data_IF_823916336714
#
_entry.id   IF_823916336714
#
_cell.length_a   1.000
_cell.length_b   1.000
_cell.length_c   1.000
_cell.angle_alpha   90.00
_cell.angle_beta   90.00
_cell.angle_gamma   90.00
#
_symmetry.space_group_name_H-M   'P 1'
#
loop_
_entity.id
_entity.type
_entity.pdbx_description
1 polymer ?
#
# COMPACT_ATOMS: atom_id res chain seq x y z
N UNK A 1 -10.04 7.12 15.62
CA UNK A 1 -11.22 7.82 13.88
C UNK A 1 -9.61 7.08 13.24
N UNK A 2 -9.84 6.48 12.28
CA UNK A 2 -9.09 6.38 10.95
C UNK A 2 -9.50 7.36 9.85
N UNK A 3 -8.60 8.30 9.25
CA UNK A 3 -8.49 8.87 8.46
C UNK A 3 -7.67 8.57 7.25
N UNK A 4 -8.33 8.46 5.97
CA UNK A 4 -7.28 8.14 4.96
C UNK A 4 -6.92 9.57 4.23
N UNK A 5 -5.62 9.92 3.56
CA UNK A 5 -4.88 10.42 2.60
C UNK A 5 -4.31 10.29 1.64
N UNK A 6 -5.11 11.07 0.79
CA UNK A 6 -4.32 10.63 -0.86
C UNK A 6 -2.96 10.91 -1.37
N UNK A 7 -2.36 10.31 -1.83
CA UNK A 7 -0.86 11.22 -1.97
C UNK A 7 -1.24 11.89 -3.62
N UNK A 8 -1.32 13.33 -3.50
CA UNK A 8 -1.89 14.14 -4.84
C UNK A 8 -0.33 13.69 -6.02
N UNK A 9 -0.93 13.13 -7.70
CA UNK A 9 0.45 13.19 -8.28
C UNK A 9 1.10 14.20 -8.14
N UNK A 10 2.38 13.51 -8.49
CA UNK A 10 3.36 15.37 -8.82
C UNK A 10 3.05 16.20 -10.26
N UNK A 11 3.14 17.22 -9.82
CA UNK A 11 2.80 18.02 -10.79
C UNK A 11 3.96 18.38 -11.89
N UNK A 12 5.23 18.16 -10.99
CA UNK A 12 6.03 18.78 -12.13
C UNK A 12 7.00 17.36 -12.21
N UNK A 13 8.07 17.14 -13.02
CA UNK A 13 9.07 16.09 -12.64
C UNK A 13 10.00 16.06 -11.59
N UNK A 14 10.21 15.39 -10.74
CA UNK A 14 10.28 15.81 -9.44
C UNK A 14 11.79 14.90 -9.39
N UNK A 15 12.46 15.64 -8.06
CA UNK A 15 13.86 14.70 -8.23
C UNK A 15 14.38 13.82 -7.26
N UNK A 16 14.98 13.30 -6.45
CA UNK A 16 14.90 12.13 -5.76
C UNK A 16 15.17 12.89 -4.25
N UNK A 17 15.70 14.28 -4.48
CA UNK A 17 16.16 15.16 -2.99
C UNK A 17 14.30 15.71 -2.54
N UNK A 18 13.90 16.04 -3.55
CA UNK A 18 12.43 16.46 -3.19
C UNK A 18 11.15 15.59 -2.68
N UNK A 19 11.32 14.50 -2.66
CA UNK A 19 10.57 13.24 -2.24
C UNK A 19 9.62 13.75 -0.80
N UNK A 20 8.66 13.88 -0.74
CA UNK A 20 7.90 14.02 1.01
C UNK A 20 8.53 12.87 2.08
N UNK A 21 8.42 13.27 3.07
CA UNK A 21 8.75 11.84 3.77
C UNK A 21 7.85 11.25 4.48
N UNK A 22 6.71 11.08 3.90
CA UNK A 22 5.58 10.47 3.88
C UNK A 22 5.93 9.61 2.79
N UNK A 23 5.92 10.06 1.21
CA UNK A 23 6.10 9.47 0.36
C UNK A 23 7.20 8.34 0.61
N UNK A 24 8.54 8.53 1.16
CA UNK A 24 9.70 8.19 1.43
C UNK A 24 9.38 6.54 2.37
N UNK A 25 8.23 7.13 3.60
CA UNK A 25 7.63 6.25 4.32
C UNK A 25 6.82 4.92 3.91
N UNK A 26 6.25 5.18 2.65
CA UNK A 26 5.47 4.76 1.56
C UNK A 26 6.27 3.52 1.40
N UNK A 27 7.08 4.14 0.39
CA UNK A 27 8.14 2.84 -0.51
C UNK A 27 8.95 2.18 0.33
N UNK A 28 9.26 2.75 1.37
CA UNK A 28 10.14 1.87 2.57
C UNK A 28 8.87 0.89 2.89
N UNK A 29 8.26 0.89 3.80
CA UNK A 29 7.68 0.10 3.92
C UNK A 29 6.85 -0.85 3.00
N UNK A 30 6.63 -0.63 2.05
CA UNK A 30 6.12 -1.53 0.98
C UNK A 30 7.44 -2.43 0.46
N UNK A 31 8.30 -1.81 0.13
CA UNK A 31 9.99 -2.76 -0.41
C UNK A 31 10.02 -3.58 1.24
N UNK A 32 10.01 -3.40 1.83
CA UNK A 32 9.99 -4.24 3.16
C UNK A 32 9.52 -5.31 3.13
N UNK A 33 8.24 -4.66 3.27
CA UNK A 33 7.12 -6.07 2.76
C UNK A 33 7.00 -6.84 1.37
N UNK A 34 7.50 -6.21 0.35
CA UNK A 34 7.69 -7.36 -0.75
C UNK A 34 9.21 -8.45 -0.47
N UNK A 35 10.00 -7.57 -0.34
CA UNK A 35 11.42 -8.26 0.49
C UNK A 35 11.13 -9.32 1.64
N UNK A 36 10.26 -9.39 2.15
CA UNK A 36 9.18 -10.30 3.04
C UNK A 36 9.06 -11.71 2.50
N UNK A 37 8.00 -11.27 1.53
CA UNK A 37 7.30 -12.08 0.85
C UNK A 37 7.83 -12.78 -0.30
N UNK A 38 8.91 -12.26 -1.00
CA UNK A 38 9.93 -12.48 -2.32
C UNK A 38 10.79 -13.35 -1.34
N UNK A 39 11.72 -12.95 -0.39
CA UNK A 39 12.64 -13.44 0.45
C UNK A 39 14.10 -13.10 -0.31
N UNK A 40 13.65 -11.87 -1.50
CA UNK A 40 14.58 -11.28 -2.23
C UNK A 40 14.62 -9.91 -2.24
N UNK A 41 15.94 -9.38 -1.07
CA UNK A 41 16.57 -8.32 -0.99
C UNK A 41 16.22 -7.12 -2.26
N UNK A 42 16.94 -8.08 -3.29
CA UNK A 42 16.39 -6.74 -4.18
C UNK A 42 15.61 -6.53 -4.82
N UNK A 43 14.67 -7.24 -4.56
CA UNK A 43 13.13 -6.41 -4.92
C UNK A 43 12.43 -5.33 -4.10
N UNK A 44 12.75 -3.90 -4.79
CA UNK A 44 12.59 -2.73 -4.22
C UNK A 44 12.26 -1.87 -5.92
N UNK A 45 10.77 -1.24 -5.22
CA UNK A 45 10.75 0.00 -6.35
C UNK A 45 11.37 1.42 -5.36
N UNK A 46 11.93 2.71 -6.19
CA UNK A 46 12.31 3.70 -6.03
C UNK A 46 11.32 4.60 -5.74
N UNK A 47 11.15 5.76 -4.77
CA UNK A 47 9.93 6.71 -4.92
C UNK A 47 9.81 7.06 -6.19
N UNK A 48 10.62 7.47 -7.12
CA UNK A 48 10.63 7.80 -8.67
C UNK A 48 9.69 6.99 -9.30
N UNK A 49 8.98 5.73 -9.03
CA UNK A 49 8.39 4.51 -9.97
C UNK A 49 7.03 4.77 -9.36
N UNK A 50 7.08 5.19 -8.05
CA UNK A 50 6.00 5.28 -7.17
C UNK A 50 5.04 6.73 -7.97
N UNK A 51 6.23 8.13 -7.63
CA UNK A 51 5.49 9.05 -8.16
C UNK A 51 4.98 8.70 -9.91
N UNK A 52 6.02 8.24 -10.45
CA UNK A 52 5.19 7.95 -11.93
C UNK A 52 3.91 7.05 -11.74
N UNK A 53 3.86 5.79 -11.42
CA UNK A 53 2.79 5.00 -11.48
C UNK A 53 1.24 6.06 -10.95
N UNK A 54 1.54 7.10 -10.03
CA UNK A 54 0.71 8.11 -8.99
C UNK A 54 -0.29 9.08 -10.37
N UNK A 55 0.66 8.87 -11.90
CA UNK A 55 0.17 9.93 -13.02
C UNK A 55 -0.86 9.00 -13.73
N UNK A 56 -1.95 9.40 -13.87
CA UNK A 56 -3.00 8.48 -14.31
C UNK A 56 -2.47 8.19 -15.67
N UNK A 57 -2.66 6.94 -16.44
CA UNK A 57 -2.79 6.60 -17.79
C UNK A 57 -3.75 5.96 -18.91
N UNK A 58 -3.68 6.24 -20.12
CA UNK A 58 -4.78 5.46 -20.55
C UNK A 58 -5.31 4.32 -19.94
N UNK A 59 -4.54 3.23 -19.97
CA UNK A 59 -4.54 1.74 -19.62
C UNK A 59 -4.39 1.59 -18.01
N UNK A 60 -4.32 2.72 -17.10
CA UNK A 60 -4.03 2.55 -15.64
C UNK A 60 -4.21 3.75 -14.77
N UNK A 61 -4.75 3.90 -14.08
CA UNK A 61 -5.16 4.37 -12.86
C UNK A 61 -4.64 4.04 -11.21
N UNK A 62 -3.89 4.61 -10.72
CA UNK A 62 -3.36 4.46 -9.57
C UNK A 62 -3.26 5.47 -8.26
N UNK A 63 -4.22 5.11 -7.17
CA UNK A 63 -4.07 5.74 -6.14
C UNK A 63 -3.57 5.45 -4.80
N UNK A 64 -2.76 6.13 -4.11
CA UNK A 64 -2.34 5.63 -2.93
C UNK A 64 -3.01 6.49 -1.59
N UNK A 65 -3.51 5.68 -1.12
CA UNK A 65 -3.97 6.08 0.39
C UNK A 65 -3.17 6.16 1.91
N UNK A 66 -2.99 6.61 2.62
CA UNK A 66 -2.34 6.43 3.67
C UNK A 66 -3.87 6.67 4.69
N UNK A 67 -3.41 5.94 5.57
CA UNK A 67 -4.67 5.22 6.82
C UNK A 67 -3.57 6.23 7.75
N UNK A 68 -4.44 6.96 8.52
CA UNK A 68 -3.81 7.23 9.96
C UNK A 68 -4.64 7.45 10.92
N UNK A 69 -3.90 7.31 11.98
CA UNK A 69 -5.17 7.13 13.01
C UNK A 69 -5.06 8.42 14.13
N UNK A 70 -5.99 9.17 14.45
CA UNK A 70 -6.13 10.54 15.11
C UNK A 70 -7.48 11.49 14.75
N UNK A 71 -7.13 12.81 15.34
CA UNK A 71 -8.31 13.74 14.58
C UNK A 71 -7.74 14.39 13.85
N UNK A 72 -7.32 14.88 13.04
CA UNK A 72 -5.98 15.27 12.37
C UNK A 72 -6.91 16.56 11.84
N UNK A 73 -6.65 18.27 11.71
CA UNK A 73 -7.26 19.48 11.16
C UNK A 73 -6.84 19.24 9.73
N UNK A 74 -8.13 18.72 9.46
CA UNK A 74 -8.01 18.82 7.66
C UNK A 74 -8.08 20.24 7.15
N UNK A 75 -8.41 21.65 7.65
CA UNK A 75 -9.09 22.33 7.34
C UNK A 75 -7.75 22.97 6.37
N UNK A 76 -6.64 23.02 6.23
CA UNK A 76 -5.37 23.01 5.46
C UNK A 76 -5.48 22.14 3.92
N UNK A 77 -6.48 21.30 3.97
CA UNK A 77 -6.31 20.03 2.93
C UNK A 77 -7.60 20.00 1.65
N UNK A 78 -7.10 19.88 0.84
CA UNK A 78 -8.01 20.17 -0.47
C UNK A 78 -8.05 18.82 -0.14
N UNK A 79 -9.81 18.57 -1.06
CA UNK A 79 -10.33 16.83 -1.14
C UNK A 79 -9.61 16.69 -2.51
N UNK A 80 -9.53 15.65 -2.79
CA UNK A 80 -9.46 14.82 -4.13
C UNK A 80 -11.18 14.46 -4.87
N UNK A 81 -11.26 13.90 -6.12
CA UNK A 81 -12.25 13.95 -6.75
C UNK A 81 -13.29 12.91 -5.94
N UNK A 82 -12.60 11.89 -5.23
CA UNK A 82 -12.74 11.04 -4.70
C UNK A 82 -13.25 11.29 -2.76
N UNK A 83 -12.89 12.43 -2.12
CA UNK A 83 -13.34 13.28 -1.35
C UNK A 83 -12.16 12.63 -0.27
N UNK A 84 -11.16 12.47 -0.80
CA UNK A 84 -9.63 11.95 0.31
C UNK A 84 -9.06 13.18 0.20
N UNK A 85 -8.82 14.11 1.77
CA UNK A 85 -7.70 15.41 2.03
C UNK A 85 -6.24 14.23 1.13
N UNK A 86 -5.86 15.80 0.31
CA UNK A 86 -4.45 15.43 -0.41
C UNK A 86 -3.83 15.87 0.21
N UNK A 87 -2.29 15.17 0.14
CA UNK A 87 -1.03 15.06 0.92
C UNK A 87 -0.02 15.14 -0.05
N UNK A 88 1.32 16.06 -0.39
CA UNK A 88 2.09 16.07 -1.36
C UNK A 88 2.79 14.79 -1.60
N UNK A 89 3.23 14.20 -2.43
CA UNK A 89 4.28 13.20 -2.59
C UNK A 89 5.72 14.07 -2.54
N UNK A 90 6.09 15.25 -2.98
CA UNK A 90 6.81 15.91 -3.05
C UNK A 90 6.99 17.12 -2.68
N UNK A 91 8.39 17.88 -2.27
CA UNK A 91 8.53 19.04 -1.51
C UNK A 91 7.95 20.20 -2.22
N UNK A 92 7.82 19.96 -3.87
CA UNK A 92 7.34 21.32 -4.59
C UNK A 92 5.84 21.23 -5.16
N UNK A 93 5.08 20.31 -4.10
CA UNK A 93 3.87 20.49 -4.36
C UNK A 93 2.92 21.67 -3.35
N UNK A 94 1.99 21.82 -4.06
CA UNK A 94 1.10 23.09 -3.54
C UNK A 94 0.12 22.27 -2.24
N UNK A 95 -0.05 21.21 -2.19
CA UNK A 95 -0.55 20.22 -1.36
C UNK A 95 0.35 20.18 0.22
N UNK A 96 -0.36 20.41 1.52
CA UNK A 96 0.74 20.32 2.43
C UNK A 96 0.92 18.52 2.55
N UNK A 97 2.13 18.17 3.60
CA UNK A 97 2.57 17.29 3.72
C UNK A 97 1.45 16.58 4.87
N UNK A 98 1.77 15.17 5.39
CA UNK A 98 0.49 14.81 6.66
C UNK A 98 1.39 16.01 7.61
N UNK A 99 0.46 15.61 8.53
CA UNK A 99 0.19 15.86 9.90
C UNK A 99 1.23 15.45 10.53
N UNK A 100 1.95 15.99 11.58
CA UNK A 100 3.05 15.38 12.58
C UNK A 100 2.41 15.15 13.84
N UNK A 101 1.29 14.82 14.02
CA UNK A 101 0.81 14.53 15.17
C UNK A 101 0.30 13.56 14.98
N UNK A 102 -0.51 12.50 14.00
CA UNK A 102 -1.08 11.86 13.66
C UNK A 102 -0.20 10.35 13.34
N UNK A 103 -0.63 9.30 13.76
CA UNK A 103 0.00 8.20 13.73
C UNK A 103 -0.43 7.35 12.29
N UNK A 104 0.80 6.97 11.60
CA UNK A 104 0.57 6.44 10.05
C UNK A 104 0.50 5.00 10.71
N UNK A 105 -1.06 4.38 10.41
CA UNK A 105 -1.24 2.97 10.29
C UNK A 105 -1.42 1.83 10.04
N UNK A 106 -0.42 2.53 8.03
CA UNK A 106 -0.30 2.09 6.72
C UNK A 106 -1.03 2.80 5.57
N UNK A 107 -0.81 1.39 4.35
CA UNK A 107 -1.47 2.31 3.63
C UNK A 107 -1.96 1.56 2.54
N UNK A 108 -2.64 1.84 1.36
CA UNK A 108 -3.29 1.19 0.44
C UNK A 108 -3.00 1.62 -0.83
N UNK A 109 -2.25 0.32 -1.42
CA UNK A 109 -1.75 0.90 -3.17
C UNK A 109 -3.07 0.54 -3.88
N UNK A 110 -4.08 1.45 -4.06
CA UNK A 110 -5.00 0.64 -5.10
C UNK A 110 -4.78 1.21 -6.66
N UNK A 111 -4.62 -0.50 -7.65
CA UNK A 111 -4.75 0.03 -9.04
C UNK A 111 -6.48 0.10 -9.47
N UNK A 112 -6.42 0.21 -10.53
CA UNK A 112 -7.61 0.26 -11.78
C UNK A 112 -7.12 0.71 -13.11
N UNK A 113 -8.07 -0.95 -13.71
CA UNK A 113 -7.65 -0.95 -14.96
C UNK A 113 -9.53 -0.04 -15.70
N UNK A 114 -9.46 0.64 -16.44
CA UNK A 114 -10.82 0.74 -17.73
C UNK A 114 -11.37 -0.36 -18.11
N UNK A 115 -12.69 -0.06 -17.73
CA UNK A 115 -13.65 -1.21 -17.87
C UNK A 115 -13.59 -2.40 -17.11
N UNK A 116 -12.74 -2.39 -16.33
CA UNK A 116 -12.52 -3.61 -15.08
C UNK A 116 -13.94 -3.43 -14.13
N UNK A 117 -14.32 -3.86 -13.78
CA UNK A 117 -15.25 -4.30 -12.25
C UNK A 117 -14.59 -4.07 -10.97
N UNK A 118 -12.96 -3.74 -10.87
CA UNK A 118 -12.33 -4.73 -9.73
C UNK A 118 -11.21 -3.74 -9.66
N UNK A 119 -11.08 -3.23 -8.13
CA UNK A 119 -9.93 -3.29 -8.11
C UNK A 119 -8.80 -3.90 -7.85
N UNK A 120 -7.19 -3.85 -7.83
CA UNK A 120 -6.28 -4.69 -7.34
C UNK A 120 -5.92 -3.72 -6.29
N UNK A 121 -5.18 -4.20 -5.21
CA UNK A 121 -4.80 -3.26 -4.31
C UNK A 121 -3.80 -4.12 -3.53
N UNK A 122 -2.42 -3.42 -3.05
CA UNK A 122 -1.72 -4.10 -1.95
C UNK A 122 -2.17 -3.19 -0.88
N UNK A 123 -2.36 -3.77 0.61
CA UNK A 123 -2.71 -3.19 2.00
C UNK A 123 -0.94 -3.39 2.16
N UNK A 124 -0.19 -2.43 3.01
CA UNK A 124 0.83 -2.45 3.93
C UNK A 124 1.13 -2.04 4.90
N UNK A 125 1.59 -2.22 6.30
CA UNK A 125 1.45 -1.50 7.59
C UNK A 125 2.48 -0.26 7.36
N UNK A 126 2.08 0.49 7.93
CA UNK A 126 2.99 2.13 8.47
C UNK A 126 4.40 1.22 9.42
N UNK A 127 5.35 1.97 9.43
CA UNK A 127 6.50 1.75 9.75
C UNK A 127 6.57 1.41 11.33
N UNK A 128 5.92 2.23 11.82
CA UNK A 128 5.88 1.72 13.34
C UNK A 128 4.92 0.60 14.07
N UNK A 129 4.40 0.01 12.92
CA UNK A 129 3.37 -1.50 12.77
C UNK A 129 4.32 -2.27 11.81
N UNK A 130 5.40 -2.73 11.77
CA UNK A 130 6.57 -3.63 11.60
C UNK A 130 6.79 -4.47 12.77
N UNK A 131 6.89 -5.57 11.79
CA UNK A 131 6.87 -6.80 13.26
C UNK A 131 8.88 -6.44 13.66
N UNK A 132 8.70 -6.56 15.30
CA UNK A 132 10.19 -6.57 15.49
C UNK A 132 11.14 -7.98 15.07
N UNK A 133 10.44 -9.07 14.69
CA UNK A 133 10.36 -10.27 14.43
C UNK A 133 9.84 -10.93 13.01
N UNK A 134 10.30 -11.09 12.20
CA UNK A 134 9.92 -11.52 10.88
C UNK A 134 9.58 -12.69 11.25
N UNK A 135 8.05 -13.07 10.89
CA UNK A 135 7.24 -14.28 10.46
C UNK A 135 6.75 -14.55 12.05
N UNK A 136 6.72 -13.77 13.50
CA UNK A 136 6.31 -14.01 14.35
C UNK A 136 5.05 -13.37 14.09
N UNK A 137 4.11 -13.75 15.35
CA UNK A 137 2.69 -13.53 15.06
C UNK A 137 2.27 -12.05 15.57
N UNK A 138 1.19 -11.86 14.78
CA UNK A 138 0.77 -10.62 14.43
C UNK A 138 0.05 -9.96 16.04
N UNK A 139 0.15 -8.76 16.23
CA UNK A 139 0.19 -8.10 17.77
C UNK A 139 -1.38 -7.47 17.51
N UNK A 140 -2.10 -7.40 18.42
CA UNK A 140 -3.27 -6.62 18.42
C UNK A 140 -3.31 -5.46 17.95
N UNK A 141 -2.45 -4.72 18.13
CA UNK A 141 -2.17 -2.99 17.12
C UNK A 141 -1.88 -3.29 15.74
N UNK A 142 -1.36 -4.53 15.42
CA UNK A 142 -1.64 -4.86 13.84
C UNK A 142 -2.56 -5.30 12.75
N UNK A 143 -2.85 -6.11 14.10
CA UNK A 143 -4.28 -6.86 13.70
C UNK A 143 -5.43 -6.04 13.48
N UNK A 144 -5.52 -4.70 14.63
CA UNK A 144 -6.49 -3.59 14.18
C UNK A 144 -6.10 -2.66 12.80
N UNK A 145 -4.77 -2.24 12.70
CA UNK A 145 -4.40 -1.48 11.54
C UNK A 145 -5.06 -2.25 10.31
N UNK A 146 -4.57 -3.71 10.22
CA UNK A 146 -5.18 -4.15 8.95
C UNK A 146 -6.46 -4.12 8.64
N UNK A 147 -7.43 -4.20 9.97
CA UNK A 147 -8.91 -4.38 9.71
C UNK A 147 -9.29 -2.82 9.67
N UNK A 148 -8.31 -1.61 9.71
CA UNK A 148 -8.72 -0.57 9.05
C UNK A 148 -8.32 -0.28 7.56
N UNK A 149 -7.24 -0.79 7.57
CA UNK A 149 -6.71 -0.60 5.82
C UNK A 149 -7.82 -1.49 5.05
N UNK A 150 -8.40 -2.51 5.11
CA UNK A 150 -9.25 -3.77 4.95
C UNK A 150 -10.84 -2.52 4.88
N UNK A 151 -11.19 -2.11 5.75
CA UNK A 151 -12.23 -1.20 5.91
C UNK A 151 -12.07 -0.16 4.56
N UNK A 152 -10.68 0.69 4.65
CA UNK A 152 -10.47 1.78 3.59
C UNK A 152 -10.48 1.34 2.28
N UNK A 153 -9.88 0.41 1.87
CA UNK A 153 -10.51 -0.61 0.72
C UNK A 153 -11.90 -0.73 -0.20
N UNK A 154 -12.15 -1.53 1.04
CA UNK A 154 -13.58 -1.55 0.77
C UNK A 154 -14.50 -0.21 0.87
N UNK A 155 -13.77 0.99 1.01
CA UNK A 155 -14.68 2.20 0.90
C UNK A 155 -14.71 2.62 0.06
N UNK A 156 -13.02 2.76 -0.27
CA UNK A 156 -12.76 3.52 -1.74
C UNK A 156 -13.10 2.38 -3.08
N UNK A 157 -12.97 1.58 -2.91
CA UNK A 157 -13.98 0.78 -4.16
C UNK A 157 -15.38 0.96 -4.15
N UNK A 158 -16.24 1.15 -3.49
CA UNK A 158 -17.15 1.65 -3.47
C UNK A 158 -17.85 3.13 -4.11
N UNK A 159 -17.01 4.01 -3.30
CA UNK A 159 -16.57 5.30 -3.79
C UNK A 159 -16.51 5.63 -5.43
N UNK A 160 -15.50 4.38 -6.18
CA UNK A 160 -14.94 4.72 -7.49
C UNK A 160 -16.16 3.81 -8.37
N UNK A 161 -17.02 3.14 -7.86
CA UNK A 161 -18.11 2.27 -8.40
C UNK A 161 -17.52 1.41 -8.73
N UNK A 162 -16.85 0.23 -8.16
CA UNK A 162 -16.41 -0.92 -8.32
C UNK A 162 -17.18 -1.46 -7.20
N UNK A 163 -16.90 -3.09 -7.67
CA UNK A 163 -17.60 -4.20 -6.93
C UNK A 163 -17.08 -5.55 -6.84
N UNK A 164 -15.55 -4.99 -7.28
CA UNK A 164 -14.88 -6.68 -6.57
C UNK A 164 -13.72 -5.90 -6.50
N UNK A 165 -12.87 -6.94 -5.32
CA UNK A 165 -11.89 -6.55 -4.43
C UNK A 165 -10.56 -7.11 -4.78
N UNK A 166 -9.51 -7.03 -5.44
CA UNK A 166 -8.80 -8.47 -5.21
C UNK A 166 -7.41 -7.83 -4.80
N UNK A 167 -7.06 -8.15 -3.64
CA UNK A 167 -6.09 -7.76 -2.49
C UNK A 167 -5.00 -9.01 -2.84
N UNK A 168 -3.75 -7.70 -3.82
CA UNK A 168 -2.51 -8.93 -3.78
C UNK A 168 -1.75 -9.05 -2.52
N UNK A 169 -0.84 -10.27 -2.05
CA UNK A 169 -0.16 -10.46 -1.38
C UNK A 169 1.01 -9.80 -1.17
N UNK A 170 1.27 -8.59 -1.11
CA UNK A 170 1.73 -7.78 -0.48
C UNK A 170 2.59 -7.85 0.64
N UNK A 171 2.21 -8.53 1.42
CA UNK A 171 2.99 -8.84 3.05
C UNK A 171 2.57 -9.90 3.37
N UNK A 172 3.03 -10.36 4.25
CA UNK A 172 2.72 -10.53 5.78
C UNK A 172 4.42 -10.07 6.71
N UNK A 173 4.80 -8.88 7.14
CA UNK A 173 5.65 -8.35 7.85
C UNK A 173 4.98 -9.34 9.71
N UNK A 174 3.99 -8.89 9.76
CA UNK A 174 4.05 -9.60 11.27
C UNK A 174 2.48 -10.09 11.07
N UNK A 175 2.72 -11.44 11.59
CA UNK A 175 1.61 -12.58 11.58
C UNK A 175 2.49 -14.10 11.18
N UNK A 176 2.06 -14.89 12.10
CA UNK A 176 2.66 -16.26 11.28
C UNK A 176 1.53 -16.44 9.70
N UNK A 177 2.43 -17.83 9.52
CA UNK A 177 1.52 -17.87 8.61
C UNK A 177 -0.43 -17.99 8.50
N UNK A 178 -0.77 -17.27 7.62
CA UNK A 178 -2.07 -17.17 7.90
C UNK A 178 -2.81 -15.94 9.18
N UNK A 179 -2.17 -15.24 9.95
CA UNK A 179 -2.97 -14.38 10.45
C UNK A 179 -3.53 -12.55 9.90
N UNK A 180 -3.15 -12.50 8.54
CA UNK A 180 -3.44 -11.85 7.79
C UNK A 180 -4.72 -12.29 6.47
N UNK A 181 -4.17 -13.42 6.36
CA UNK A 181 -5.44 -14.32 5.63
C UNK A 181 -6.56 -14.33 6.64
N UNK A 182 -6.40 -14.58 8.16
CA UNK A 182 -7.49 -15.17 8.76
C UNK A 182 -8.65 -13.73 8.95
N UNK A 183 -7.70 -12.46 9.16
CA UNK A 183 -8.38 -10.90 9.21
C UNK A 183 -8.83 -10.93 7.62
N UNK A 184 -8.57 -11.14 6.27
CA UNK A 184 -9.54 -11.14 5.25
C UNK A 184 -10.87 -12.20 5.23
N UNK A 185 -10.72 -13.62 5.70
CA UNK A 185 -11.40 -14.33 5.89
C UNK A 185 -12.66 -13.63 7.19
N UNK A 186 -12.37 -12.68 7.61
CA UNK A 186 -12.97 -12.74 8.96
C UNK A 186 -14.16 -11.51 8.31
N UNK A 187 -12.86 -10.71 7.23
CA UNK A 187 -14.03 -9.81 6.55
C UNK A 187 -14.96 -9.76 5.87
N UNK A 188 -15.02 -11.29 5.45
CA UNK A 188 -15.92 -12.01 4.09
C UNK A 188 -14.85 -12.03 2.80
N UNK A 189 -13.72 -11.82 2.98
CA UNK A 189 -13.05 -12.36 1.49
C UNK A 189 -12.86 -13.65 1.35
N UNK A 190 -12.42 -14.53 0.29
CA UNK A 190 -12.18 -15.97 -0.31
C UNK A 190 -11.07 -15.85 -0.91
N UNK A 191 -10.36 -16.89 -0.08
CA UNK A 191 -8.63 -17.01 -0.83
C UNK A 191 -9.21 -17.59 -2.64
N UNK A 192 -8.99 -16.84 -3.03
CA UNK A 192 -9.32 -16.95 -5.00
C UNK A 192 -8.33 -17.61 -5.49
N UNK A 193 -7.45 -17.36 -5.53
CA UNK A 193 -5.89 -18.04 -6.30
C UNK A 193 -4.94 -18.35 -4.98
N UNK A 194 -4.02 -19.29 -5.59
CA UNK A 194 -2.67 -19.15 -4.95
C UNK A 194 -1.69 -18.55 -6.13
N UNK A 195 -1.47 -17.63 -5.92
CA UNK A 195 -0.40 -16.83 -7.24
C UNK A 195 0.76 -18.33 -7.43
N UNK A 196 0.73 -18.63 -9.11
CA UNK A 196 1.11 -19.76 -10.13
C UNK A 196 2.44 -19.06 -9.94
N UNK A 197 3.03 -18.77 -9.26
CA UNK A 197 5.09 -18.09 -9.52
C UNK A 197 5.34 -19.34 -10.70
N UNK A 198 5.65 -19.03 -11.61
CA UNK A 198 6.39 -19.63 -12.50
C UNK A 198 7.75 -19.15 -12.38
N UNK A 199 9.07 -20.19 -12.22
CA UNK A 199 10.33 -19.57 -11.94
C UNK A 199 11.20 -20.22 -13.29
N UNK A 200 11.52 -19.86 -13.99
CA UNK A 200 13.04 -20.48 -14.63
C UNK A 200 14.27 -20.10 -14.64
N UNK A 201 14.92 -20.95 -13.62
CA UNK A 201 16.12 -20.58 -13.88
C UNK A 201 17.14 -20.33 -14.64
N UNK A 202 17.53 -18.87 -14.56
CA UNK A 202 18.54 -18.20 -15.85
C UNK A 202 19.84 -18.56 -15.42
N UNK A 203 20.25 -19.07 -14.41
CA UNK A 203 21.77 -19.67 -13.63
C UNK A 203 21.45 -21.01 -14.23
N UNK A 204 22.23 -21.63 -15.00
CA UNK A 204 23.08 -22.74 -14.82
C UNK A 204 24.05 -23.52 -13.65
N UNK A 205 22.98 -23.58 -12.87
CA UNK A 205 23.92 -24.28 -11.84
C UNK A 205 22.90 -25.81 -11.65
N UNK A 206 23.94 -26.66 -12.18
CA UNK A 206 23.77 -27.98 -12.97
C UNK A 206 24.24 -28.42 -10.69
N UNK A 207 22.99 -29.18 -10.52
CA UNK A 207 23.27 -30.77 -9.90
C UNK A 207 22.59 -30.29 -8.75
N UNK A 208 21.38 -31.08 -9.03
CA UNK A 208 20.24 -32.15 -7.76
C UNK A 208 20.38 -33.22 -8.54
N UNK A 209 21.18 -33.88 -8.75
CA UNK A 209 21.57 -35.60 -8.41
C UNK A 209 22.34 -36.60 -7.53
N UNK A 210 21.71 -36.60 -6.81
CA UNK A 210 22.21 -37.56 -5.56
C UNK A 210 21.34 -37.54 -4.39
#
# INVERSE_FOLDING_TARGET
>A
MTVFFQFAPPETDVTPADYSDALVNFVFATNVAHQDVSGDVADSASAEVVCESLRPTPVRESVVLVAVSGEPDLSAFRRSPLGYPLIAADAGSAHPGLPDDVEVLGYVDATMTPGAQGVDADLVLGVDFLPETPGGPATGSELTAWRELIAGIEEFTQAVGRTLIRIWHGVPLSGGEGDFEWELLDCGYYLGMVELCGVIPTSSESQWEG
#
